data_IF_309412634739
#
_entry.id   IF_309412634739
#
_cell.length_a   1.000
_cell.length_b   1.000
_cell.length_c   1.000
_cell.angle_alpha   90.00
_cell.angle_beta   90.00
_cell.angle_gamma   90.00
#
_symmetry.space_group_name_H-M   'P 1'
#
loop_
_entity.id
_entity.type
_entity.pdbx_description
1 polymer ?
#
# COMPACT_ATOMS: atom_id res chain seq x y z
N UNK A 1 -9.66 -6.05 -12.59
CA UNK A 1 -9.85 -6.01 -11.25
C UNK A 1 -8.68 -5.95 -10.69
N UNK A 2 -8.06 -5.45 -9.26
CA UNK A 2 -7.35 -5.71 -8.60
C UNK A 2 -7.31 -5.98 -7.28
N UNK A 3 -6.49 -6.82 -6.39
CA UNK A 3 -6.53 -7.22 -5.26
C UNK A 3 -5.71 -6.60 -4.71
N UNK A 4 -5.28 -6.24 -3.57
CA UNK A 4 -4.65 -6.02 -2.62
C UNK A 4 -4.63 -6.82 -1.33
N UNK A 5 -3.19 -6.76 -0.89
CA UNK A 5 -3.13 -7.33 0.68
C UNK A 5 -1.85 -7.49 1.12
N UNK A 6 -1.98 -7.03 2.61
CA UNK A 6 -0.40 -7.29 3.51
C UNK A 6 0.02 -8.35 3.34
N UNK A 7 1.40 -8.45 3.39
CA UNK A 7 2.03 -9.08 3.80
C UNK A 7 3.43 -9.07 4.52
N UNK A 8 3.25 -10.01 5.73
CA UNK A 8 4.23 -10.17 7.08
C UNK A 8 3.29 -9.84 8.14
N UNK A 9 3.83 -9.80 9.35
CA UNK A 9 3.48 -9.31 10.56
C UNK A 9 3.13 -7.67 10.66
N UNK A 10 2.50 -7.08 11.33
CA UNK A 10 2.40 -5.51 11.13
C UNK A 10 3.42 -4.92 12.08
N UNK A 11 4.07 -5.62 12.90
CA UNK A 11 5.19 -5.27 13.68
C UNK A 11 6.33 -5.47 12.93
N UNK A 12 6.68 -6.49 11.54
CA UNK A 12 7.64 -6.66 11.36
C UNK A 12 8.22 -6.17 10.23
N UNK A 13 9.14 -5.43 10.26
CA UNK A 13 10.14 -4.37 9.24
C UNK A 13 9.94 -4.18 7.65
N UNK A 14 9.32 -5.84 7.27
CA UNK A 14 8.90 -5.94 5.99
C UNK A 14 7.62 -5.79 5.77
N UNK A 15 6.43 -5.66 6.55
CA UNK A 15 5.30 -5.03 6.40
C UNK A 15 4.80 -4.27 4.99
N UNK A 16 3.96 -4.43 4.25
CA UNK A 16 4.07 -4.08 2.78
C UNK A 16 2.81 -4.67 2.43
N UNK A 17 2.26 -3.79 1.75
CA UNK A 17 1.04 -3.97 0.04
C UNK A 17 1.40 -4.72 -0.34
N UNK A 18 0.75 -5.76 -1.30
CA UNK A 18 1.43 -6.10 -2.88
C UNK A 18 -0.10 -6.16 -3.99
N UNK A 19 -0.51 -6.02 -4.85
CA UNK A 19 -1.72 -6.84 -5.64
C UNK A 19 -1.58 -7.86 -6.42
N UNK A 20 -2.55 -8.20 -7.06
CA UNK A 20 -2.78 -8.81 -7.84
C UNK A 20 -3.53 -8.32 -8.96
N UNK A 21 -3.78 -8.90 -9.87
CA UNK A 21 -4.96 -8.45 -11.47
C UNK A 21 -5.36 -9.85 -12.02
N UNK A 22 -6.74 -9.48 -12.18
CA UNK A 22 -7.79 -9.99 -12.87
C UNK A 22 -9.22 -9.73 -13.48
N UNK A 23 -8.84 -9.99 -14.66
CA UNK A 23 -10.36 -9.68 -15.76
C UNK A 23 -11.69 -9.76 -14.95
N UNK A 24 -11.87 -11.51 -13.43
CA UNK A 24 -12.96 -10.78 -12.97
C UNK A 24 -12.97 -11.20 -11.60
N UNK A 25 -13.74 -10.55 -11.04
CA UNK A 25 -13.70 -10.30 -9.16
C UNK A 25 -13.59 -12.02 -8.65
N UNK A 26 -13.84 -13.25 -9.18
CA UNK A 26 -13.66 -14.10 -8.80
C UNK A 26 -12.48 -14.86 -8.85
N UNK A 27 -11.39 -14.17 -10.34
CA UNK A 27 -9.94 -14.29 -10.22
C UNK A 27 -10.12 -15.59 -11.12
N UNK A 28 -9.03 -15.90 -11.97
CA UNK A 28 -7.81 -16.17 -11.10
C UNK A 28 -6.92 -14.86 -11.14
N UNK A 29 -6.20 -14.22 -10.23
CA UNK A 29 -5.42 -13.53 -9.88
C UNK A 29 -3.84 -13.51 -9.84
N UNK A 30 -3.31 -12.62 -10.96
CA UNK A 30 -2.25 -12.93 -11.05
C UNK A 30 -1.70 -11.93 -10.51
N UNK A 31 -0.37 -12.34 -9.66
CA UNK A 31 0.55 -11.18 -9.37
C UNK A 31 2.18 -10.97 -10.30
N UNK A 32 2.11 -9.58 -10.94
CA UNK A 32 3.15 -9.76 -11.79
C UNK A 32 4.59 -9.63 -10.95
N UNK A 33 5.74 -9.80 -11.43
CA UNK A 33 7.29 -10.43 -10.29
C UNK A 33 7.00 -9.03 -9.56
N UNK A 34 7.22 -7.49 -10.04
CA UNK A 34 7.36 -6.22 -9.04
C UNK A 34 5.92 -6.34 -8.74
N UNK A 35 4.94 -6.58 -7.83
CA UNK A 35 3.63 -6.37 -7.21
C UNK A 35 3.64 -5.29 -6.12
N UNK A 36 5.11 -5.48 -5.24
CA UNK A 36 4.79 -3.98 -4.39
C UNK A 36 3.60 -2.69 -4.72
N UNK A 37 2.36 -2.50 -3.81
CA UNK A 37 2.37 -1.40 -4.47
C UNK A 37 2.82 -0.21 -2.84
N UNK A 38 3.11 -0.86 -1.96
CA UNK A 38 3.62 0.21 -0.88
C UNK A 38 4.52 -0.36 0.03
N UNK A 39 5.77 -0.31 0.82
CA UNK A 39 6.63 -0.52 1.37
C UNK A 39 7.32 0.11 1.92
N UNK A 40 7.82 -0.66 3.60
CA UNK A 40 8.96 0.72 4.36
C UNK A 40 9.82 1.34 3.88
N UNK A 41 10.16 2.46 4.15
CA UNK A 41 11.34 3.18 3.91
C UNK A 41 11.67 4.55 4.94
N UNK A 42 13.40 4.03 4.92
CA UNK A 42 13.92 4.94 6.25
C UNK A 42 13.60 4.33 7.26
N UNK A 43 12.58 4.93 8.64
CA UNK A 43 11.94 5.09 9.81
C UNK A 43 10.79 5.17 9.58
N UNK A 44 9.98 4.79 8.17
CA UNK A 44 8.60 4.44 8.70
C UNK A 44 8.46 2.97 8.14
N UNK A 45 8.05 2.75 9.10
CA UNK A 45 7.65 0.64 9.18
C UNK A 45 6.18 0.62 9.41
N UNK A 46 5.53 -0.40 9.14
CA UNK A 46 3.99 -1.00 9.27
C UNK A 46 3.17 -0.04 8.29
N UNK A 47 3.77 -0.23 7.05
CA UNK A 47 2.85 0.50 6.12
C UNK A 47 1.75 -1.02 5.06
N UNK A 48 0.60 -0.99 6.07
CA UNK A 48 -0.42 -2.05 5.44
C UNK A 48 -1.58 -1.27 5.72
N UNK A 49 -2.79 -3.16 6.29
CA UNK A 49 -3.85 -2.91 6.12
C UNK A 49 -4.82 -1.34 5.49
N UNK A 50 -4.19 -1.75 4.09
CA UNK A 50 -4.76 -0.78 3.11
C UNK A 50 -6.17 -0.61 2.37
N UNK A 51 -7.01 0.46 1.90
CA UNK A 51 -8.15 0.32 1.64
C UNK A 51 -7.79 1.59 0.19
N UNK A 52 -8.51 1.59 -1.33
CA UNK A 52 -7.82 1.46 -2.14
C UNK A 52 -9.40 2.29 -2.74
N UNK A 53 -9.61 3.76 -2.45
CA UNK A 53 -10.34 4.28 -3.13
C UNK A 53 -10.27 5.40 -4.84
N UNK A 54 -10.98 5.38 -5.56
CA UNK A 54 -11.04 6.58 -6.59
C UNK A 54 -11.64 7.68 -6.33
N UNK A 55 -10.90 8.84 -6.30
CA UNK A 55 -11.37 10.20 -6.08
C UNK A 55 -10.55 11.26 -7.68
N UNK A 56 -11.74 12.02 -7.74
CA UNK A 56 -11.65 12.94 -9.31
C UNK A 56 -10.31 12.09 -10.45
N UNK A 57 -11.01 11.00 -10.52
CA UNK A 57 -10.59 9.96 -11.37
C UNK A 57 -8.67 9.73 -11.71
N UNK A 58 -8.48 9.95 -10.19
CA UNK A 58 -7.17 9.32 -9.50
C UNK A 58 -7.25 8.34 -8.22
N UNK A 59 -6.95 7.61 -8.25
CA UNK A 59 -6.19 6.24 -7.03
C UNK A 59 -6.13 6.80 -6.35
N UNK A 60 -6.25 6.67 -4.86
CA UNK A 60 -5.63 6.61 -3.60
C UNK A 60 -5.92 5.46 -2.86
N UNK A 61 -4.83 5.26 -1.96
CA UNK A 61 -3.94 4.24 -1.17
C UNK A 61 -4.30 4.78 0.27
N UNK A 62 -5.43 4.50 0.79
CA UNK A 62 -5.56 5.04 2.17
C UNK A 62 -4.90 3.54 3.05
N UNK A 63 -3.94 3.60 4.31
CA UNK A 63 -3.12 2.98 5.16
C UNK A 63 -2.75 3.26 6.43
N UNK A 64 -2.27 2.27 7.13
CA UNK A 64 -1.61 2.52 8.08
C UNK A 64 -0.12 2.78 8.01
N UNK A 65 0.84 3.16 9.04
CA UNK A 65 2.37 3.23 9.46
C UNK A 65 2.02 3.26 11.24
N UNK A 66 3.08 2.89 11.09
CA UNK A 66 3.83 3.29 12.81
C UNK A 66 4.09 4.40 13.22
N UNK A 67 3.86 5.08 14.45
CA UNK A 67 4.46 6.24 14.11
C UNK A 67 5.69 6.39 15.03
N UNK A 68 6.96 7.28 14.28
CA UNK A 68 8.13 7.48 14.43
C UNK A 68 7.95 6.92 16.32
N UNK A 69 9.44 6.44 16.45
CA UNK A 69 9.74 5.09 17.50
C UNK A 69 8.52 4.32 18.32
N UNK A 70 7.38 4.47 17.84
CA UNK A 70 6.27 3.56 18.26
C UNK A 70 6.19 2.39 17.74
N UNK A 71 5.69 1.33 18.66
CA UNK A 71 5.05 0.11 18.41
C UNK A 71 4.19 -0.39 18.54
N UNK A 72 3.64 -1.81 18.25
CA UNK A 72 2.20 -2.14 18.60
C UNK A 72 1.21 -1.70 17.89
N UNK A 73 0.25 -0.60 18.62
CA UNK A 73 -0.85 -0.34 18.26
C UNK A 73 -1.40 1.17 17.76
N UNK A 74 -0.02 1.89 18.39
CA UNK A 74 0.26 2.96 17.81
C UNK A 74 0.27 3.36 16.62
N UNK A 75 -0.35 3.54 15.54
CA UNK A 75 -0.70 3.35 14.26
C UNK A 75 -1.03 5.15 14.27
N UNK A 76 -1.19 5.40 12.56
CA UNK A 76 -1.58 6.65 11.80
C UNK A 76 -1.87 6.31 10.89
N UNK A 77 -2.99 7.09 10.44
CA UNK A 77 -3.68 6.81 8.89
C UNK A 77 -2.74 7.79 8.19
N UNK A 78 -2.89 7.32 7.13
CA UNK A 78 -2.09 7.95 5.59
C UNK A 78 -2.79 7.57 4.37
N UNK A 79 -2.86 8.22 3.50
CA UNK A 79 -2.82 8.58 2.23
C UNK A 79 -2.38 9.06 1.09
N UNK A 80 -2.06 8.70 0.16
CA UNK A 80 -1.02 8.42 -0.72
C UNK A 80 -1.91 8.42 -2.06
N UNK A 81 -1.10 9.04 -3.35
CA UNK A 81 -1.44 9.11 -4.73
C UNK A 81 -1.38 7.47 -5.19
N UNK A 82 -1.88 6.59 -5.85
CA UNK A 82 -1.53 5.39 -6.44
C UNK A 82 -1.14 5.92 -7.80
N UNK A 83 -0.07 6.26 -8.43
CA UNK A 83 -0.25 6.35 -9.76
C UNK A 83 0.02 5.51 -10.65
N UNK A 84 -0.28 5.19 -12.05
CA UNK A 84 0.05 4.57 -13.03
C UNK A 84 0.67 5.03 -14.32
N UNK A 85 1.74 4.27 -14.80
CA UNK A 85 2.86 4.34 -16.34
C UNK A 85 2.26 3.46 -17.10
N UNK A 86 1.48 3.49 -18.01
CA UNK A 86 1.41 3.09 -18.97
C UNK A 86 0.36 1.69 -18.85
N UNK A 87 -0.41 2.18 -17.92
CA UNK A 87 -1.65 1.52 -17.26
C UNK A 87 -0.87 0.47 -16.08
N UNK A 88 0.72 0.20 -15.53
CA UNK A 88 1.10 -0.14 -14.93
C UNK A 88 1.39 0.75 -13.72
N UNK A 89 0.99 -0.38 -12.36
CA UNK A 89 0.92 0.96 -11.08
C UNK A 89 2.36 1.23 -10.86
N UNK A 90 2.30 2.30 -10.19
CA UNK A 90 3.72 2.40 -9.37
C UNK A 90 3.90 2.54 -8.08
N UNK A 91 4.92 1.40 -7.73
CA UNK A 91 4.78 1.53 -5.70
C UNK A 91 5.63 3.13 -5.29
N UNK A 92 4.22 3.05 -4.31
CA UNK A 92 3.94 4.22 -3.42
C UNK A 92 5.43 4.44 -2.89
N UNK A 93 6.27 5.61 -2.38
CA UNK A 93 7.48 5.44 -1.48
C UNK A 93 6.28 6.56 -0.85
N UNK A 94 6.42 6.07 0.82
CA UNK A 94 5.58 6.61 1.78
C UNK A 94 6.65 8.08 2.16
N UNK A 95 6.06 8.98 2.34
CA UNK A 95 6.05 10.32 2.62
C UNK A 95 6.29 10.29 4.25
N UNK A 96 7.12 11.66 4.46
CA UNK A 96 6.92 11.86 6.15
C UNK A 96 6.17 13.42 6.67
N UNK A 97 5.33 13.34 5.13
CA UNK A 97 4.43 15.00 5.54
C UNK A 97 3.63 15.45 4.54
N UNK A 98 2.50 15.76 4.78
CA UNK A 98 1.24 16.21 3.94
C UNK A 98 -0.05 14.93 3.91
N UNK A 99 0.55 14.22 4.23
CA UNK A 99 -1.03 12.76 3.60
C UNK A 99 -0.56 11.52 4.29
N UNK A 100 0.87 11.39 4.16
CA UNK A 100 1.17 10.83 5.08
C UNK A 100 3.10 11.56 5.38
#
# INVERSE_FOLDING_TARGET
MRLTWSIYDTRDVRYQVRYAVSSSVYGPYEAPESNIVICPAGEISGTGHASLTLYQDEWYLFYHRMGQGKTGYDRQVCCDKWEFVHGHPVPIVPTDGGSC
#
